data_IF_060931586441
#
_entry.id   IF_060931586441
#
_cell.length_a   1.000
_cell.length_b   1.000
_cell.length_c   1.000
_cell.angle_alpha   90.00
_cell.angle_beta   90.00
_cell.angle_gamma   90.00
#
_symmetry.space_group_name_H-M   'P 1'
#
loop_
_entity.id
_entity.type
_entity.pdbx_description
1 polymer ?
#
# COMPACT_ATOMS: atom_id res chain seq x y z
N UNK A 1 -46.20 19.22 10.97
CA UNK A 1 -45.89 18.21 10.94
C UNK A 1 -44.39 18.28 10.82
N UNK A 2 -43.77 16.93 11.78
CA UNK A 2 -42.38 17.29 12.32
C UNK A 2 -41.68 16.60 10.83
N UNK A 3 -40.61 17.67 10.00
CA UNK A 3 -40.15 17.10 8.98
C UNK A 3 -39.92 16.11 8.74
N UNK A 4 -40.51 15.15 8.22
CA UNK A 4 -40.13 13.77 7.66
C UNK A 4 -38.11 13.59 7.45
N UNK A 5 -38.03 14.75 6.39
CA UNK A 5 -36.02 14.87 6.27
C UNK A 5 -35.65 14.40 7.73
N UNK A 6 -36.02 14.74 9.14
CA UNK A 6 -34.70 15.16 10.09
C UNK A 6 -35.01 13.51 10.12
N UNK A 7 -36.05 12.72 10.26
CA UNK A 7 -36.16 11.06 10.24
C UNK A 7 -35.19 10.37 9.29
N UNK A 8 -35.30 10.81 8.49
CA UNK A 8 -34.40 9.96 6.91
C UNK A 8 -33.42 10.49 7.08
N UNK A 9 -32.72 12.06 7.34
CA UNK A 9 -31.57 12.23 7.69
C UNK A 9 -30.60 11.26 8.68
N UNK A 10 -31.22 10.90 9.55
CA UNK A 10 -31.04 10.34 10.70
C UNK A 10 -30.80 9.05 10.76
N UNK A 11 -31.74 8.29 9.94
CA UNK A 11 -31.75 7.09 9.80
C UNK A 11 -30.82 6.21 8.96
N UNK A 12 -30.72 7.35 8.01
CA UNK A 12 -29.90 7.23 6.77
C UNK A 12 -28.66 7.14 6.88
N UNK A 13 -28.01 8.32 7.97
CA UNK A 13 -26.73 8.58 8.64
C UNK A 13 -26.69 7.48 9.44
N UNK A 14 -27.36 6.99 10.19
CA UNK A 14 -27.44 5.43 11.24
C UNK A 14 -26.72 4.57 10.98
N UNK A 15 -27.20 4.38 9.80
CA UNK A 15 -27.57 2.84 8.71
C UNK A 15 -25.75 2.64 8.36
N UNK A 16 -25.71 4.15 7.37
CA UNK A 16 -24.41 4.31 7.08
C UNK A 16 -23.19 4.46 7.75
N UNK A 17 -23.46 4.77 9.11
CA UNK A 17 -22.44 4.68 10.10
C UNK A 17 -22.02 3.82 10.78
N UNK A 18 -22.74 2.84 11.25
CA UNK A 18 -22.95 1.31 11.57
C UNK A 18 -22.14 0.12 10.31
N UNK A 19 -22.42 0.90 9.03
CA UNK A 19 -22.14 0.25 7.56
C UNK A 19 -20.05 0.40 7.77
N UNK A 20 -20.08 1.39 8.11
CA UNK A 20 -18.36 1.72 7.78
C UNK A 20 -18.13 2.46 8.94
N UNK A 21 -18.16 1.89 10.33
CA UNK A 21 -17.69 2.18 11.51
C UNK A 21 -16.12 1.64 11.51
N UNK A 22 -16.45 -0.16 11.44
CA UNK A 22 -15.56 -0.05 11.59
C UNK A 22 -14.11 0.05 11.04
N UNK A 23 -14.77 -0.07 9.47
CA UNK A 23 -13.46 0.25 8.31
C UNK A 23 -12.80 1.54 8.93
N UNK A 24 -13.57 2.72 8.54
CA UNK A 24 -13.14 4.08 9.19
C UNK A 24 -12.28 3.87 10.62
N UNK A 25 -12.60 3.49 11.62
CA UNK A 25 -11.93 3.11 12.51
C UNK A 25 -10.17 2.83 12.27
N UNK A 26 -10.41 1.36 11.63
CA UNK A 26 -9.67 0.50 10.82
C UNK A 26 -7.88 1.49 10.01
N UNK A 27 -8.84 2.73 8.88
CA UNK A 27 -8.29 2.91 9.00
C UNK A 27 -7.79 4.39 8.92
N UNK A 28 -8.09 4.95 10.22
CA UNK A 28 -7.91 6.14 11.11
C UNK A 28 -6.89 5.38 11.34
N UNK A 29 -6.47 4.38 12.43
CA UNK A 29 -5.39 3.40 13.50
C UNK A 29 -4.06 3.58 12.75
N UNK A 30 -4.62 2.86 11.29
CA UNK A 30 -3.50 2.44 10.07
C UNK A 30 -3.07 3.85 9.55
N UNK A 31 -3.25 4.75 9.63
CA UNK A 31 -3.04 5.90 9.24
C UNK A 31 -1.97 6.58 9.94
N UNK A 32 -2.48 6.50 11.06
CA UNK A 32 -1.16 6.32 12.14
C UNK A 32 -0.28 5.87 12.00
N UNK A 33 0.03 4.75 11.87
CA UNK A 33 1.12 3.75 11.74
C UNK A 33 1.71 4.47 10.28
N UNK A 34 1.45 5.07 9.21
CA UNK A 34 1.49 5.47 8.25
C UNK A 34 2.75 6.71 8.55
N UNK A 35 1.97 7.51 9.20
CA UNK A 35 2.91 8.79 9.45
C UNK A 35 3.96 8.45 10.47
N UNK A 36 4.00 7.64 11.18
CA UNK A 36 5.15 6.93 12.41
C UNK A 36 5.33 5.64 12.84
N UNK A 37 6.26 5.55 11.25
CA UNK A 37 6.49 3.90 11.38
C UNK A 37 7.34 3.56 12.35
N UNK A 38 8.29 4.41 12.20
CA UNK A 38 9.31 4.22 13.72
C UNK A 38 9.30 4.25 15.09
N UNK A 39 8.10 4.33 15.10
CA UNK A 39 6.95 4.60 16.41
C UNK A 39 7.18 2.39 17.13
N UNK A 40 6.89 1.82 16.02
CA UNK A 40 6.80 0.64 15.53
C UNK A 40 7.59 -0.39 14.97
N UNK A 41 8.36 0.51 14.21
CA UNK A 41 10.01 -0.39 13.30
C UNK A 41 10.68 -1.06 14.19
N UNK A 42 10.74 -2.18 15.19
CA UNK A 42 11.72 -3.03 16.12
C UNK A 42 12.01 -4.64 15.10
N UNK A 43 11.41 -5.18 14.39
CA UNK A 43 11.39 -6.25 13.63
C UNK A 43 11.89 -6.56 12.25
N UNK A 44 12.50 -5.49 12.33
CA UNK A 44 13.03 -5.83 10.28
C UNK A 44 14.30 -7.48 10.50
N UNK A 45 14.04 -8.00 10.00
CA UNK A 45 14.81 -9.32 9.52
C UNK A 45 15.34 -9.01 7.70
N UNK A 46 16.32 -9.54 7.77
CA UNK A 46 17.43 -9.47 6.31
C UNK A 46 17.68 -11.10 6.35
N UNK A 47 16.90 -11.87 5.59
CA UNK A 47 17.17 -13.25 5.17
C UNK A 47 18.58 -13.26 3.68
N UNK A 48 19.57 -13.59 3.77
CA UNK A 48 20.41 -13.51 2.55
C UNK A 48 20.90 -14.85 1.85
N UNK A 49 21.06 -14.96 0.30
CA UNK A 49 21.47 -16.66 -0.15
C UNK A 49 22.28 -16.28 -1.09
N UNK A 50 23.16 -17.03 -1.06
CA UNK A 50 23.99 -17.03 -2.56
C UNK A 50 23.69 -18.10 -3.03
N UNK A 51 23.74 -18.06 -4.98
CA UNK A 51 24.10 -19.25 -5.45
C UNK A 51 24.72 -18.82 -7.00
N UNK A 52 26.44 -19.65 -6.73
CA UNK A 52 26.77 -19.41 -8.09
C UNK A 52 26.20 -20.48 -9.21
N UNK A 53 26.36 -19.84 -10.35
CA UNK A 53 26.20 -20.84 -11.51
C UNK A 53 27.11 -21.92 -11.04
N UNK A 54 26.82 -23.11 -12.12
CA UNK A 54 28.04 -23.56 -12.63
C UNK A 54 28.75 -23.69 -13.75
N UNK A 55 30.41 -23.39 -14.01
CA UNK A 55 30.54 -22.93 -15.06
C UNK A 55 29.92 -23.38 -16.52
N UNK A 56 29.49 -23.90 -16.73
CA UNK A 56 28.46 -24.90 -17.67
C UNK A 56 27.12 -23.86 -17.93
N UNK A 57 26.54 -23.62 -16.97
CA UNK A 57 25.31 -22.95 -17.20
C UNK A 57 26.07 -21.73 -17.37
N UNK A 58 26.82 -20.86 -16.44
CA UNK A 58 27.23 -19.20 -16.79
C UNK A 58 27.73 -19.17 -17.84
N UNK A 59 28.40 -20.21 -18.95
CA UNK A 59 28.94 -20.24 -20.49
C UNK A 59 27.80 -20.15 -21.34
N UNK A 60 26.72 -20.97 -20.87
CA UNK A 60 25.61 -21.22 -21.83
C UNK A 60 24.85 -19.90 -22.10
N UNK A 61 24.79 -19.20 -20.52
CA UNK A 61 24.27 -18.31 -20.17
C UNK A 61 24.49 -17.01 -20.92
N UNK A 62 26.23 -16.69 -20.68
CA UNK A 62 26.86 -15.67 -22.15
C UNK A 62 26.71 -15.83 -23.41
N UNK A 63 26.10 -17.07 -23.93
CA UNK A 63 26.27 -17.79 -25.40
C UNK A 63 24.65 -17.03 -25.72
N UNK A 64 24.03 -17.02 -24.99
CA UNK A 64 22.49 -16.56 -25.64
C UNK A 64 22.39 -15.07 -25.78
N UNK A 65 21.43 -14.85 -26.34
CA UNK A 65 20.71 -13.63 -26.57
C UNK A 65 19.80 -12.82 -25.29
N UNK A 66 20.44 -11.78 -25.00
CA UNK A 66 19.69 -11.13 -23.98
C UNK A 66 18.08 -11.55 -23.77
N UNK A 67 17.10 -11.52 -24.14
CA UNK A 67 15.93 -12.22 -23.97
C UNK A 67 16.06 -13.66 -23.41
N UNK A 68 17.01 -14.47 -23.88
CA UNK A 68 16.91 -15.84 -23.53
C UNK A 68 17.81 -16.09 -22.19
N UNK A 69 18.62 -14.61 -22.01
CA UNK A 69 19.63 -14.82 -20.59
C UNK A 69 18.17 -14.45 -20.08
N UNK A 70 17.49 -13.82 -20.25
CA UNK A 70 16.38 -13.24 -19.09
C UNK A 70 15.38 -14.31 -18.70
N UNK A 71 14.95 -14.91 -19.96
CA UNK A 71 14.12 -16.49 -19.74
C UNK A 71 14.99 -17.71 -18.70
N UNK A 72 15.95 -17.65 -18.82
CA UNK A 72 17.00 -18.42 -18.00
C UNK A 72 16.63 -18.39 -16.51
N UNK A 73 17.60 -16.59 -16.19
CA UNK A 73 17.08 -16.19 -14.86
C UNK A 73 15.73 -16.54 -14.87
N UNK A 74 15.20 -15.85 -14.96
CA UNK A 74 13.49 -16.00 -14.73
C UNK A 74 13.53 -17.78 -14.06
N UNK A 75 13.97 -18.37 -15.27
CA UNK A 75 13.56 -20.13 -14.48
C UNK A 75 14.36 -20.13 -13.26
N UNK A 76 15.45 -19.81 -13.61
CA UNK A 76 16.22 -20.59 -11.77
C UNK A 76 15.80 -19.90 -10.76
N UNK A 77 15.31 -18.12 -10.99
CA UNK A 77 14.08 -17.32 -9.78
C UNK A 77 13.34 -18.49 -9.28
N UNK A 78 12.80 -18.86 -9.84
CA UNK A 78 11.71 -19.46 -10.11
C UNK A 78 11.57 -21.05 -9.44
N UNK A 79 12.83 -21.69 -9.84
CA UNK A 79 12.88 -23.10 -9.23
C UNK A 79 13.87 -22.66 -8.08
N UNK A 80 14.78 -22.08 -7.65
CA UNK A 80 15.49 -21.93 -6.60
C UNK A 80 14.91 -21.01 -5.47
N UNK A 81 13.74 -19.99 -5.76
CA UNK A 81 13.39 -19.13 -4.59
C UNK A 81 11.54 -18.57 -5.10
N UNK A 82 11.26 -20.00 -5.84
CA UNK A 82 9.86 -19.75 -6.20
C UNK A 82 9.54 -18.39 -6.47
N UNK A 83 10.41 -17.58 -6.74
CA UNK A 83 9.79 -16.33 -7.73
C UNK A 83 9.10 -15.91 -8.51
N UNK A 84 7.96 -15.36 -9.15
CA UNK A 84 7.32 -15.29 -10.14
C UNK A 84 8.44 -14.51 -11.21
N UNK A 85 7.68 -13.88 -12.38
CA UNK A 85 8.33 -12.94 -13.31
C UNK A 85 8.40 -11.71 -12.42
N UNK A 86 9.66 -10.79 -12.60
CA UNK A 86 9.98 -9.52 -11.44
C UNK A 86 8.71 -8.72 -12.49
N UNK A 87 8.34 -8.23 -10.99
CA UNK A 87 7.66 -6.30 -11.33
C UNK A 87 8.48 -5.87 -12.07
N UNK A 88 9.68 -5.44 -11.94
CA UNK A 88 10.26 -4.38 -11.72
C UNK A 88 11.84 -4.95 -12.37
N UNK A 89 12.52 -5.40 -13.16
CA UNK A 89 14.23 -5.42 -13.82
C UNK A 89 14.81 -4.48 -14.21
N UNK A 90 16.13 -4.30 -13.90
CA UNK A 90 16.85 -3.62 -13.99
C UNK A 90 18.07 -3.81 -14.17
N UNK A 91 18.83 -4.25 -15.51
CA UNK A 91 20.07 -4.41 -16.41
C UNK A 91 21.21 -3.60 -16.69
N UNK A 92 22.46 -3.70 -16.43
CA UNK A 92 23.60 -3.11 -17.12
C UNK A 92 25.03 -4.52 -17.98
N UNK A 93 25.66 -3.98 -17.86
CA UNK A 93 26.84 -4.71 -18.40
C UNK A 93 27.51 -5.65 -17.21
N UNK A 94 27.63 -5.06 -15.91
CA UNK A 94 28.30 -5.46 -14.82
C UNK A 94 27.18 -6.54 -13.97
N UNK A 95 25.73 -5.83 -13.68
CA UNK A 95 24.45 -6.68 -12.82
C UNK A 95 23.42 -6.52 -13.47
N UNK A 96 22.56 -7.61 -13.08
CA UNK A 96 20.99 -7.55 -13.49
C UNK A 96 20.51 -7.76 -12.06
N UNK A 97 19.37 -6.99 -11.73
CA UNK A 97 18.64 -6.43 -10.43
C UNK A 97 16.75 -7.15 -10.58
N UNK A 98 16.66 -7.71 -10.08
CA UNK A 98 15.16 -8.31 -10.00
C UNK A 98 14.60 -8.19 -8.67
N UNK A 99 13.61 -7.21 -8.78
CA UNK A 99 13.00 -6.33 -7.49
C UNK A 99 11.83 -7.35 -7.09
N UNK A 100 11.47 -7.86 -6.40
CA UNK A 100 9.86 -9.04 -5.89
C UNK A 100 9.22 -7.94 -4.91
N UNK A 101 8.56 -6.92 -5.11
CA UNK A 101 8.03 -6.13 -4.06
C UNK A 101 6.90 -7.30 -3.31
N UNK A 102 6.48 -7.31 -1.88
CA UNK A 102 5.63 -7.84 -1.18
C UNK A 102 5.31 -7.36 -0.03
N UNK A 103 3.94 -7.68 0.43
CA UNK A 103 3.61 -6.91 1.59
C UNK A 103 4.60 -7.08 2.73
N UNK A 104 5.04 -5.61 3.39
CA UNK A 104 5.85 -5.63 4.67
C UNK A 104 7.20 -5.96 4.09
N UNK A 105 7.42 -5.93 2.71
CA UNK A 105 8.89 -6.39 2.96
C UNK A 105 9.09 -6.12 0.81
N UNK A 106 10.40 -6.55 0.57
CA UNK A 106 10.77 -6.59 -0.66
C UNK A 106 12.02 -7.94 -0.04
N UNK A 107 12.04 -8.63 -1.95
CA UNK A 107 13.36 -9.24 -2.34
C UNK A 107 13.74 -8.86 -3.42
N UNK A 108 15.27 -9.28 -3.14
CA UNK A 108 15.79 -8.53 -4.33
C UNK A 108 16.69 -9.20 -4.95
N UNK A 109 17.04 -9.98 -5.71
CA UNK A 109 18.21 -10.63 -6.35
C UNK A 109 19.13 -10.15 -7.40
N UNK A 110 20.16 -9.74 -7.28
CA UNK A 110 21.13 -9.59 -7.81
C UNK A 110 22.33 -10.53 -8.46
N UNK A 111 22.12 -10.51 -9.80
CA UNK A 111 22.91 -11.34 -10.51
C UNK A 111 23.58 -10.79 -11.17
N UNK A 112 25.44 -11.38 -10.82
CA UNK A 112 26.45 -10.54 -11.57
C UNK A 112 27.41 -10.80 -12.68
N UNK A 113 27.07 -10.52 -13.78
CA UNK A 113 27.24 -10.96 -15.20
C UNK A 113 28.78 -11.62 -15.80
N UNK A 114 29.65 -11.27 -14.81
CA UNK A 114 31.43 -11.89 -14.94
C UNK A 114 31.34 -12.82 -13.77
N UNK A 115 30.71 -13.28 -13.07
CA UNK A 115 30.79 -14.25 -12.12
C UNK A 115 30.16 -15.40 -12.00
N UNK A 116 28.87 -14.99 -12.29
CA UNK A 116 27.53 -16.16 -12.70
C UNK A 116 26.80 -15.88 -11.33
N UNK A 117 27.63 -14.94 -10.37
CA UNK A 117 26.77 -15.06 -8.76
C UNK A 117 25.51 -14.53 -8.50
N UNK A 118 24.50 -15.21 -8.47
CA UNK A 118 23.55 -14.46 -7.89
C UNK A 118 23.38 -14.34 -6.46
N UNK A 119 23.24 -13.05 -5.96
CA UNK A 119 22.61 -12.60 -4.29
C UNK A 119 21.47 -12.55 -4.28
N UNK A 120 20.56 -13.09 -3.27
CA UNK A 120 19.50 -13.16 -3.10
C UNK A 120 18.84 -12.36 -1.85
N UNK A 121 18.69 -11.31 -1.55
CA UNK A 121 18.60 -10.65 -0.49
C UNK A 121 16.69 -10.61 0.09
N UNK A 122 16.35 -11.34 0.97
CA UNK A 122 14.95 -10.98 1.46
C UNK A 122 14.75 -9.82 2.40
N UNK A 123 14.12 -8.95 2.90
CA UNK A 123 14.28 -7.72 3.74
C UNK A 123 12.44 -8.21 4.21
N UNK A 124 12.60 -8.31 5.89
CA UNK A 124 10.87 -8.28 6.45
C UNK A 124 11.07 -6.65 7.02
N UNK A 125 10.18 -5.61 7.12
CA UNK A 125 10.11 -4.51 7.62
C UNK A 125 8.96 -5.02 9.38
N UNK A 126 8.82 -5.96 8.92
CA UNK A 126 7.43 -6.41 10.20
C UNK A 126 6.41 -6.07 9.88
N UNK A 127 5.25 -6.40 10.48
CA UNK A 127 3.94 -6.18 10.59
C UNK A 127 3.41 -4.88 10.59
N UNK A 128 4.54 -4.07 11.07
CA UNK A 128 3.90 -2.35 10.72
C UNK A 128 3.85 -2.34 9.28
N UNK A 129 5.15 -2.51 8.96
CA UNK A 129 4.92 -2.38 6.95
C UNK A 129 3.80 -2.91 6.19
N UNK A 130 3.76 -4.01 7.11
CA UNK A 130 2.50 -4.99 6.17
C UNK A 130 1.38 -4.24 6.61
N UNK A 131 1.28 -3.47 7.33
CA UNK A 131 -0.10 -3.12 7.72
C UNK A 131 -0.25 -1.64 6.87
N UNK A 132 0.75 -0.86 6.66
CA UNK A 132 0.57 0.48 6.12
C UNK A 132 0.49 -0.24 3.97
N UNK A 133 1.08 -1.42 4.09
CA UNK A 133 0.92 -1.69 2.44
C UNK A 133 -0.23 -1.61 2.67
N UNK A 134 -1.12 -2.99 3.40
CA UNK A 134 -2.37 -2.80 3.39
C UNK A 134 -3.65 -1.80 3.60
N UNK A 135 -3.01 -0.67 4.14
CA UNK A 135 -3.55 0.80 4.10
C UNK A 135 -3.40 1.50 2.97
N UNK A 136 -2.32 1.17 2.04
CA UNK A 136 -2.34 2.05 0.76
C UNK A 136 -2.87 1.22 -0.57
N UNK A 137 -2.91 -0.50 0.06
CA UNK A 137 -3.52 -1.04 -1.19
C UNK A 137 -2.47 -1.47 -1.96
N UNK A 138 -1.15 -1.41 -1.62
CA UNK A 138 0.30 -1.65 -2.37
C UNK A 138 0.33 -3.52 -1.85
N UNK A 139 0.65 -4.05 -2.97
CA UNK A 139 1.43 -5.09 -2.67
C UNK A 139 0.18 -6.54 -2.36
N UNK A 140 -1.26 -5.99 -2.24
CA UNK A 140 -2.18 -7.05 -1.52
C UNK A 140 -3.17 -7.35 -2.78
N UNK A 141 -2.93 -7.14 -4.14
CA UNK A 141 -3.59 -7.81 -4.48
C UNK A 141 -5.16 -7.23 -4.96
N UNK A 142 -5.86 -7.12 -6.29
CA UNK A 142 -6.79 -6.85 -6.70
C UNK A 142 -8.34 -6.92 -5.84
N UNK A 143 -7.86 -7.64 -5.19
CA UNK A 143 -9.47 -7.88 -4.30
C UNK A 143 -9.46 -6.96 -3.30
N UNK A 144 -8.16 -7.40 -2.25
CA UNK A 144 -7.71 -6.02 -1.42
C UNK A 144 -7.93 -4.05 -1.86
N UNK A 145 -7.70 -4.10 -2.96
CA UNK A 145 -7.55 -2.83 -3.80
C UNK A 145 -9.13 -2.65 -3.99
N UNK A 146 -10.22 -3.48 -4.08
CA UNK A 146 -11.56 -3.01 -4.43
C UNK A 146 -11.93 -2.82 -2.89
N UNK A 147 -11.50 -3.67 -2.03
CA UNK A 147 -11.84 -3.51 -0.38
C UNK A 147 -12.06 -1.85 -0.26
N UNK A 148 -10.93 -1.34 -0.03
CA UNK A 148 -10.57 -0.06 -0.07
C UNK A 148 -11.49 0.68 -0.83
N UNK A 149 -11.78 0.44 -2.19
CA UNK A 149 -12.69 1.58 -3.04
C UNK A 149 -14.26 1.55 -2.50
N UNK A 150 -14.42 0.21 -2.02
CA UNK A 150 -15.85 -0.41 -1.67
C UNK A 150 -15.85 0.43 -0.58
N UNK A 151 -14.98 0.81 0.92
CA UNK A 151 -14.92 1.30 1.86
C UNK A 151 -14.66 2.97 2.11
N UNK A 152 -13.96 3.12 0.84
CA UNK A 152 -14.08 4.81 0.52
C UNK A 152 -15.25 5.14 0.40
N UNK A 153 -16.16 4.50 -0.41
CA UNK A 153 -17.55 4.63 -1.12
C UNK A 153 -18.40 4.84 -0.08
N UNK A 154 -18.36 3.80 0.68
CA UNK A 154 -19.29 3.60 2.31
C UNK A 154 -18.85 4.75 3.03
N UNK A 155 -17.63 5.14 3.41
CA UNK A 155 -17.38 6.05 4.15
C UNK A 155 -17.60 7.81 3.19
N UNK A 156 -17.63 8.08 2.07
CA UNK A 156 -17.74 9.02 1.18
C UNK A 156 -19.48 9.29 1.66
N UNK A 157 -20.93 8.07 1.47
CA UNK A 157 -21.63 8.10 1.72
C UNK A 157 -22.14 8.71 2.82
N UNK A 158 -21.54 7.77 3.40
CA UNK A 158 -21.73 8.21 4.95
C UNK A 158 -21.42 9.71 6.02
N UNK A 159 -20.30 9.90 5.04
CA UNK A 159 -19.42 11.43 5.40
C UNK A 159 -21.00 12.39 4.74
N UNK A 160 -21.24 12.23 3.29
CA UNK A 160 -22.50 13.12 2.94
C UNK A 160 -23.90 12.91 3.91
N UNK A 161 -24.27 11.68 4.19
CA UNK A 161 -25.56 11.88 5.21
C UNK A 161 -25.21 12.53 6.48
N UNK A 162 -23.95 12.64 7.02
CA UNK A 162 -23.44 13.30 8.01
C UNK A 162 -23.61 14.68 7.92
N UNK A 163 -23.56 15.32 6.35
CA UNK A 163 -23.43 16.73 6.44
C UNK A 163 -25.00 17.11 6.00
N UNK A 164 -25.63 15.96 5.73
CA UNK A 164 -27.15 16.39 5.38
C UNK A 164 -28.13 16.41 6.82
N UNK A 165 -27.37 15.39 7.78
CA UNK A 165 -27.81 15.62 8.92
C UNK A 165 -27.32 17.07 9.50
N UNK A 166 -26.33 17.07 9.57
CA UNK A 166 -26.00 18.46 9.87
C UNK A 166 -26.97 19.84 9.25
N UNK A 167 -26.98 19.75 8.24
CA UNK A 167 -27.98 20.64 6.99
C UNK A 167 -29.34 20.91 8.07
N UNK A 168 -29.69 19.70 8.32
CA UNK A 168 -31.36 19.88 8.80
C UNK A 168 -30.71 20.60 10.37
N UNK A 169 -30.38 20.22 10.72
CA UNK A 169 -30.20 20.66 12.30
C UNK A 169 -29.50 22.40 12.09
N UNK A 170 -28.83 23.20 11.47
CA UNK A 170 -27.85 24.10 11.53
C UNK A 170 -28.87 25.38 11.69
N UNK A 171 -29.68 25.02 11.13
CA UNK A 171 -30.69 26.22 11.43
C UNK A 171 -30.66 26.51 12.97
N UNK A 172 -30.34 25.66 14.34
CA UNK A 172 -30.54 26.17 15.36
C UNK A 172 -29.03 26.42 16.03
N UNK A 173 -28.05 25.79 15.50
CA UNK A 173 -26.57 25.56 15.88
C UNK A 173 -25.96 26.07 14.86
N UNK A 174 -25.78 28.08 14.81
CA UNK A 174 -24.90 28.82 14.09
C UNK A 174 -23.26 28.21 14.15
N UNK A 175 -22.72 27.25 14.91
CA UNK A 175 -21.36 27.35 15.10
C UNK A 175 -21.32 25.96 13.89
N UNK A 176 -22.38 25.13 13.20
CA UNK A 176 -22.64 24.38 12.46
C UNK A 176 -21.33 24.54 11.08
N UNK A 177 -21.95 25.37 10.64
CA UNK A 177 -21.00 25.47 9.14
C UNK A 177 -19.70 26.33 9.47
N UNK A 178 -19.52 26.93 10.44
CA UNK A 178 -17.99 27.59 10.83
C UNK A 178 -17.10 26.42 11.26
N UNK A 179 -17.60 25.17 12.37
CA UNK A 179 -16.73 24.19 12.64
C UNK A 179 -17.03 23.19 11.23
N UNK A 180 -17.38 22.90 9.95
CA UNK A 180 -17.51 22.18 8.91
C UNK A 180 -16.59 22.79 8.12
N UNK A 181 -16.38 24.05 7.92
CA UNK A 181 -15.51 24.93 7.03
C UNK A 181 -14.30 24.60 7.93
N UNK A 182 -13.88 24.78 8.83
CA UNK A 182 -12.47 24.80 9.86
C UNK A 182 -12.18 23.28 9.43
N UNK A 183 -12.74 22.12 9.79
CA UNK A 183 -12.53 21.26 8.98
C UNK A 183 -11.88 20.87 7.95
N UNK A 184 -12.26 21.47 6.89
CA UNK A 184 -11.67 21.42 5.68
C UNK A 184 -10.46 22.53 5.35
N UNK A 185 -10.36 23.99 6.39
CA UNK A 185 -9.43 24.65 5.51
C UNK A 185 -8.37 24.34 6.57
N UNK A 186 -8.60 23.81 7.60
CA UNK A 186 -7.14 23.65 8.48
C UNK A 186 -6.07 22.91 7.48
N UNK A 187 -5.82 21.80 7.01
CA UNK A 187 -5.28 21.44 5.99
C UNK A 187 -5.05 22.49 5.07
N UNK A 188 -5.41 23.03 4.57
CA UNK A 188 -4.83 24.06 3.72
C UNK A 188 -4.28 25.40 3.89
N UNK A 189 -4.74 25.54 5.16
CA UNK A 189 -3.65 26.65 5.69
C UNK A 189 -2.76 25.86 5.97
N UNK A 190 -2.59 24.74 6.83
CA UNK A 190 -1.01 24.11 7.36
C UNK A 190 0.16 24.00 5.68
N UNK A 191 -0.41 23.35 5.06
CA UNK A 191 -0.12 23.26 3.46
C UNK A 191 0.53 24.42 3.04
N UNK A 192 -0.21 25.65 3.31
CA UNK A 192 -0.14 27.33 2.47
C UNK A 192 1.11 27.74 3.10
N UNK A 193 0.76 27.87 4.56
CA UNK A 193 1.91 28.05 5.17
C UNK A 193 3.37 27.62 5.70
N UNK A 194 3.17 26.32 5.85
CA UNK A 194 4.62 25.24 6.41
C UNK A 194 5.08 24.52 5.13
N UNK A 195 4.72 24.59 4.18
CA UNK A 195 4.86 23.48 2.86
C UNK A 195 5.11 24.35 2.08
N UNK A 196 4.26 25.31 1.50
CA UNK A 196 4.68 26.32 0.63
C UNK A 196 5.80 27.04 0.57
#
# INVERSE_FOLDING_TARGET
MKPQWSKWARTTHWISSALGLLSLLSFSVTGITLNHPDWFSANRSVEQRTLVLTESQHVHWRQQGERAQFELLAQLLDQQFALPLPQRFEQDDVEWVFDYPKPGGVITVVFDVETGELFYEEVNDGWVSLINDLHKGRHSGRVWSGYIDITALVCMFFSLTGLWLLWVHARKRLSTWPLVLAGGLVPLFIYGIFVL
#
